data_IF_021584052052
#
_entry.id   IF_021584052052
#
_cell.length_a   1.000
_cell.length_b   1.000
_cell.length_c   1.000
_cell.angle_alpha   90.00
_cell.angle_beta   90.00
_cell.angle_gamma   90.00
#
_symmetry.space_group_name_H-M   'P 1'
#
loop_
_entity.id
_entity.type
_entity.pdbx_description
1 polymer ?
#
# COMPACT_ATOMS: atom_id res chain seq x y z
N UNK A 1 -15.53 15.35 11.51
CA UNK A 1 -15.83 13.96 10.66
C UNK A 1 -16.66 15.01 8.80
N UNK A 2 -17.52 16.04 9.34
CA UNK A 2 -18.05 16.61 7.90
C UNK A 2 -17.29 16.79 6.99
N UNK A 3 -16.22 17.68 7.50
CA UNK A 3 -14.86 18.13 6.50
C UNK A 3 -14.07 16.75 5.80
N UNK A 4 -13.85 15.93 6.49
CA UNK A 4 -13.24 14.77 5.16
C UNK A 4 -14.15 14.27 4.75
N UNK A 5 -15.71 14.14 4.99
CA UNK A 5 -16.56 13.92 3.75
C UNK A 5 -17.04 15.25 2.43
N UNK A 6 -16.91 15.96 3.43
CA UNK A 6 -16.86 17.50 2.32
C UNK A 6 -15.59 17.68 1.23
N UNK A 7 -14.65 16.62 1.30
CA UNK A 7 -13.45 17.44 0.52
C UNK A 7 -12.88 17.80 0.73
N UNK A 8 -12.25 18.46 2.06
CA UNK A 8 -11.57 19.28 3.01
C UNK A 8 -10.44 18.89 3.90
N UNK A 9 -9.76 18.17 3.55
CA UNK A 9 -8.37 17.11 4.61
C UNK A 9 -7.93 17.91 5.28
N UNK A 10 -7.26 19.31 4.32
CA UNK A 10 -6.09 19.83 5.04
C UNK A 10 -7.04 20.79 6.47
N UNK A 11 -8.26 21.09 6.15
CA UNK A 11 -9.01 21.97 7.09
C UNK A 11 -9.54 20.54 8.38
N UNK A 12 -8.95 19.72 8.20
CA UNK A 12 -9.95 18.41 9.05
C UNK A 12 -8.12 18.45 9.48
N UNK A 13 -6.95 18.56 9.12
CA UNK A 13 -5.77 17.99 9.55
C UNK A 13 -5.03 19.15 10.47
N UNK A 14 -5.48 20.10 10.10
CA UNK A 14 -5.36 21.50 11.04
C UNK A 14 -6.09 21.90 12.06
N UNK A 15 -7.60 21.43 12.34
CA UNK A 15 -8.25 21.31 13.37
C UNK A 15 -7.48 19.87 14.32
N UNK A 16 -7.14 18.88 14.13
CA UNK A 16 -6.73 17.54 14.35
C UNK A 16 -5.77 17.60 15.28
N UNK A 17 -4.96 18.65 14.22
CA UNK A 17 -3.30 18.92 15.42
C UNK A 17 -3.34 19.24 16.25
N UNK A 18 -4.27 20.70 16.26
CA UNK A 18 -4.61 21.18 17.75
C UNK A 18 -4.90 20.41 18.50
N UNK A 19 -6.09 19.37 18.14
CA UNK A 19 -6.23 18.48 19.62
C UNK A 19 -5.40 17.36 19.58
N UNK A 20 -4.70 16.72 19.29
CA UNK A 20 -3.28 15.83 19.32
C UNK A 20 -2.49 16.54 20.09
N UNK A 21 -2.03 17.92 19.69
CA UNK A 21 -0.86 18.85 20.76
C UNK A 21 -1.24 18.96 22.31
N UNK A 22 -2.61 19.47 22.40
CA UNK A 22 -3.17 19.62 23.96
C UNK A 22 -3.09 18.25 24.37
N UNK A 23 -2.83 16.93 24.07
CA UNK A 23 -2.93 16.22 24.69
C UNK A 23 -1.61 14.84 24.45
N UNK A 24 -1.24 14.79 26.26
CA UNK A 24 0.27 14.28 26.04
C UNK A 24 0.34 12.97 25.46
N UNK A 25 -0.92 12.46 25.57
CA UNK A 25 -1.06 11.09 25.30
C UNK A 25 -2.80 10.68 24.36
N UNK A 26 -2.56 11.09 23.03
CA UNK A 26 -3.96 11.16 22.23
C UNK A 26 -4.20 10.07 22.23
N UNK A 27 -5.71 9.35 21.89
CA UNK A 27 -5.67 8.27 22.16
C UNK A 27 -5.95 7.84 20.26
N UNK A 28 -5.62 6.45 20.48
CA UNK A 28 -5.26 5.61 18.77
C UNK A 28 -6.33 6.10 17.76
N UNK A 29 -7.67 6.54 18.30
CA UNK A 29 -8.86 6.74 16.48
C UNK A 29 -8.52 8.51 16.73
N UNK A 30 -8.33 9.29 17.78
CA UNK A 30 -7.81 11.02 16.94
C UNK A 30 -6.58 10.74 16.03
N UNK A 31 -5.51 9.86 17.24
CA UNK A 31 -4.44 9.85 15.70
C UNK A 31 -4.51 9.37 14.21
N UNK A 32 -5.74 8.26 14.41
CA UNK A 32 -5.87 7.41 13.19
C UNK A 32 -7.19 8.57 12.21
N UNK A 33 -7.87 9.03 12.51
CA UNK A 33 -8.63 10.54 11.87
C UNK A 33 -7.59 11.41 11.68
N UNK A 34 -6.89 11.70 12.18
CA UNK A 34 -5.03 12.86 11.78
C UNK A 34 -4.80 12.29 10.64
N UNK A 35 -4.64 10.95 10.88
CA UNK A 35 -3.26 10.49 9.89
C UNK A 35 -4.46 10.40 8.34
N UNK A 36 -5.74 10.14 9.06
CA UNK A 36 -6.40 9.90 7.55
C UNK A 36 -6.51 11.08 6.67
N UNK A 37 -6.72 12.03 7.28
CA UNK A 37 -6.95 13.29 7.29
C UNK A 37 -5.83 14.18 6.39
N UNK A 38 -4.28 13.93 6.80
CA UNK A 38 -3.20 14.05 6.37
C UNK A 38 -2.64 13.46 5.24
N UNK A 39 -2.87 12.12 5.11
CA UNK A 39 -3.14 11.67 3.68
C UNK A 39 -3.91 12.06 2.56
N UNK A 40 -4.86 12.44 3.36
CA UNK A 40 -6.46 13.24 2.00
C UNK A 40 -5.61 14.12 1.62
N UNK A 41 -4.35 14.73 1.69
CA UNK A 41 -4.07 15.95 1.00
C UNK A 41 -2.76 16.04 0.44
N UNK A 42 -2.07 14.67 0.51
CA UNK A 42 -0.98 13.85 0.43
C UNK A 42 0.43 13.82 1.21
N UNK A 43 -0.03 14.46 2.99
CA UNK A 43 1.33 14.80 3.64
C UNK A 43 1.54 13.69 3.81
N UNK A 44 2.52 12.71 3.56
CA UNK A 44 2.49 11.32 4.08
C UNK A 44 3.51 11.10 4.91
N UNK A 45 4.41 12.11 4.70
CA UNK A 45 5.58 12.46 5.55
C UNK A 45 4.61 12.54 7.12
N UNK A 46 3.96 13.65 7.55
CA UNK A 46 3.22 13.20 9.06
C UNK A 46 2.32 11.79 9.03
N UNK A 47 2.12 11.48 8.12
CA UNK A 47 1.52 10.12 8.44
C UNK A 47 2.03 9.28 9.06
N UNK A 48 3.44 9.06 8.18
CA UNK A 48 4.68 8.47 8.81
C UNK A 48 5.17 8.84 10.56
N UNK A 49 4.90 10.07 10.89
CA UNK A 49 5.65 10.36 12.10
C UNK A 49 4.32 10.12 13.25
N UNK A 50 2.84 9.82 12.46
CA UNK A 50 2.07 9.42 13.43
C UNK A 50 1.64 8.03 13.88
N UNK A 51 2.31 7.30 12.71
CA UNK A 51 1.69 6.02 12.79
C UNK A 51 2.83 4.75 12.95
N UNK A 52 4.40 5.50 12.92
CA UNK A 52 5.23 4.41 12.76
C UNK A 52 5.76 3.76 13.74
N UNK A 53 6.08 4.36 15.03
CA UNK A 53 6.49 4.26 16.71
C UNK A 53 5.35 3.67 17.32
N UNK A 54 4.17 4.04 17.22
CA UNK A 54 2.81 2.90 17.84
C UNK A 54 2.54 1.98 17.12
N UNK A 55 2.09 1.57 18.50
CA UNK A 55 1.68 0.12 18.40
C UNK A 55 0.21 0.19 18.40
N UNK A 56 -0.55 -0.64 17.14
CA UNK A 56 -1.54 -0.70 16.77
C UNK A 56 -2.09 -1.98 17.08
N UNK A 57 -3.42 -1.98 18.09
CA UNK A 57 -3.67 -3.21 18.54
C UNK A 57 -4.05 -3.71 17.70
N UNK A 58 -4.54 -5.62 17.95
CA UNK A 58 -5.02 -6.58 16.46
C UNK A 58 -6.60 -5.71 16.04
N UNK A 59 -6.90 -5.09 17.17
CA UNK A 59 -8.21 -3.92 16.55
C UNK A 59 -8.53 -3.36 16.21
N UNK A 60 -7.16 -2.16 16.07
CA UNK A 60 -6.83 -1.16 15.48
C UNK A 60 -6.82 -1.14 13.68
N UNK A 61 -7.59 -1.55 13.06
CA UNK A 61 -8.44 -1.16 11.93
C UNK A 61 -7.35 -0.96 10.95
N UNK A 62 -7.81 -2.22 9.77
CA UNK A 62 -6.84 -2.03 8.57
C UNK A 62 -6.86 -1.00 7.78
N UNK A 63 -7.39 0.24 8.04
CA UNK A 63 -6.93 1.75 7.57
C UNK A 63 -5.72 2.11 7.71
N UNK A 64 -5.31 1.56 9.36
CA UNK A 64 -4.30 2.03 10.10
C UNK A 64 -2.91 1.30 9.37
N UNK A 65 -3.27 0.18 9.16
CA UNK A 65 -1.95 -0.77 8.21
C UNK A 65 -1.57 -0.45 7.06
N UNK A 66 -2.97 -0.40 6.58
CA UNK A 66 -2.73 0.54 4.96
C UNK A 66 -2.14 1.80 5.01
N UNK A 67 -2.30 2.78 5.78
CA UNK A 67 -2.03 4.03 5.97
C UNK A 67 -0.71 4.12 6.46
N UNK A 68 0.35 3.29 7.27
CA UNK A 68 1.52 3.48 7.40
C UNK A 68 2.66 2.11 6.20
N UNK A 69 1.79 1.34 5.87
CA UNK A 69 2.12 0.69 4.27
C UNK A 69 2.68 2.09 3.33
N UNK A 70 1.33 2.94 3.18
CA UNK A 70 1.11 4.08 2.17
C UNK A 70 2.08 5.34 2.54
N UNK A 71 2.84 4.88 3.71
CA UNK A 71 3.39 6.44 4.36
C UNK A 71 5.01 5.97 4.21
N UNK A 72 5.04 4.48 4.37
CA UNK A 72 6.30 3.69 4.72
C UNK A 72 6.95 3.87 2.88
N UNK A 73 6.14 3.71 1.93
CA UNK A 73 6.61 3.82 0.62
C UNK A 73 7.20 5.18 0.06
N UNK A 74 6.15 6.36 0.48
CA UNK A 74 6.82 7.74 0.25
C UNK A 74 7.72 8.05 0.86
N UNK A 75 8.41 7.57 2.35
CA UNK A 75 9.57 7.52 3.29
C UNK A 75 10.55 7.22 2.31
N UNK A 76 10.49 6.49 1.57
CA UNK A 76 10.77 4.76 0.88
C UNK A 76 11.98 3.70 1.82
N UNK A 77 10.98 3.81 2.96
CA UNK A 77 11.19 2.69 4.37
C UNK A 77 10.45 1.35 3.60
N UNK A 78 11.09 1.32 2.93
CA UNK A 78 10.48 -0.39 1.67
C UNK A 78 9.93 -1.41 2.73
N UNK A 79 10.94 -2.04 3.51
CA UNK A 79 10.44 -3.42 4.57
C UNK A 79 9.74 -2.99 5.40
N UNK A 80 9.55 -1.92 5.98
CA UNK A 80 8.03 -1.33 7.08
C UNK A 80 7.00 -1.39 6.10
N UNK A 81 6.93 -0.60 4.75
CA UNK A 81 5.75 -0.61 4.11
C UNK A 81 5.68 -2.02 3.52
N UNK A 82 6.56 -3.22 3.17
CA UNK A 82 6.25 -4.53 2.99
C UNK A 82 5.33 -5.34 4.25
N UNK A 83 6.05 -5.17 5.41
CA UNK A 83 5.24 -5.46 6.83
C UNK A 83 4.12 -5.03 6.78
N UNK A 84 3.88 -3.36 6.97
CA UNK A 84 2.40 -3.35 7.27
C UNK A 84 1.15 -3.92 6.00
N UNK A 85 2.11 -3.98 5.03
CA UNK A 85 1.08 -4.56 3.93
C UNK A 85 0.71 -6.09 4.09
N UNK A 86 1.80 -6.63 4.39
CA UNK A 86 1.39 -7.74 4.98
C UNK A 86 0.34 -8.11 6.52
N UNK A 87 0.43 -7.14 7.44
CA UNK A 87 -0.56 -7.86 8.48
C UNK A 87 -1.90 -6.88 8.08
N UNK A 88 -1.46 -5.87 6.90
CA UNK A 88 -3.15 -5.44 6.21
C UNK A 88 -4.01 -6.98 5.97
N UNK A 89 -3.01 -7.47 5.49
CA UNK A 89 -3.93 -9.03 4.50
C UNK A 89 -3.85 -10.16 4.98
N UNK A 90 -3.46 -9.94 6.61
CA UNK A 90 -3.27 -10.89 7.73
C UNK A 90 -5.08 -10.57 8.13
N UNK A 91 -5.22 -9.43 8.92
CA UNK A 91 -6.21 -8.23 9.30
C UNK A 91 -7.46 -8.44 8.73
N UNK A 92 -7.15 -8.49 6.82
CA UNK A 92 -8.57 -8.75 6.04
C UNK A 92 -8.93 -10.21 5.29
N UNK A 93 -8.12 -11.36 5.88
CA UNK A 93 -8.05 -12.87 5.24
C UNK A 93 -9.78 -13.28 6.13
N UNK A 94 -10.69 -12.75 6.74
CA UNK A 94 -11.95 -13.72 7.18
C UNK A 94 -12.74 -12.75 7.65
N UNK A 95 -13.49 -12.28 6.82
CA UNK A 95 -15.38 -12.04 7.16
C UNK A 95 -15.73 -10.68 7.30
N UNK A 96 -15.02 -9.39 6.54
CA UNK A 96 -15.95 -8.40 6.31
C UNK A 96 -16.78 -8.61 4.81
N UNK A 97 -17.27 -9.07 4.43
CA UNK A 97 -18.74 -8.72 4.08
C UNK A 97 -19.62 -7.14 4.49
N UNK A 98 -19.17 -5.90 3.91
CA UNK A 98 -20.17 -4.92 4.34
C UNK A 98 -18.70 -3.79 4.50
N UNK A 99 -18.98 -3.11 3.13
CA UNK A 99 -18.46 -1.64 2.96
C UNK A 99 -16.83 -1.66 3.04
N UNK A 100 -16.46 -2.97 2.82
CA UNK A 100 -14.82 -3.72 2.83
C UNK A 100 -13.43 -2.77 2.52
N UNK A 101 -12.44 -2.96 3.36
CA UNK A 101 -10.86 -2.21 2.72
C UNK A 101 -10.63 -2.51 1.78
N UNK A 102 -9.95 -1.62 0.88
CA UNK A 102 -9.67 -1.81 -0.51
C UNK A 102 -9.33 -2.93 -0.98
N UNK A 103 -9.26 -3.46 -2.57
CA UNK A 103 -9.38 -4.92 -2.67
C UNK A 103 -8.20 -5.22 -2.39
N UNK A 104 -8.21 -6.70 -1.62
CA UNK A 104 -6.30 -7.23 -1.45
C UNK A 104 -5.75 -7.05 -2.61
N UNK A 105 -5.93 -7.02 -3.98
CA UNK A 105 -5.18 -7.18 -4.68
C UNK A 105 -4.09 -6.25 -5.01
N UNK A 106 -4.80 -4.80 -5.23
CA UNK A 106 -3.94 -3.81 -5.45
C UNK A 106 -2.75 -3.67 -3.81
N UNK A 107 -3.10 -4.26 -2.98
CA UNK A 107 -2.15 -4.47 -1.47
C UNK A 107 -1.08 -5.18 -1.72
N UNK A 108 -1.51 -6.68 -2.37
CA UNK A 108 -0.88 -7.53 -3.00
C UNK A 108 0.90 -6.94 -3.48
N UNK A 109 0.16 -6.53 -4.76
CA UNK A 109 1.09 -5.94 -5.49
C UNK A 109 1.66 -4.69 -5.40
N UNK A 110 1.97 -3.77 -4.28
CA UNK A 110 2.23 -2.54 -3.47
C UNK A 110 3.20 -3.26 -2.21
N UNK A 111 2.93 -4.67 -2.38
CA UNK A 111 3.86 -5.23 -1.30
C UNK A 111 5.01 -5.85 -1.92
N UNK A 112 4.37 -6.20 -3.12
CA UNK A 112 5.45 -7.01 -3.93
C UNK A 112 6.59 -6.44 -4.42
N UNK A 113 6.23 -4.76 -4.68
CA UNK A 113 7.01 -3.46 -4.93
C UNK A 113 7.80 -3.10 -4.07
N UNK A 114 7.11 -3.25 -2.33
CA UNK A 114 7.83 -3.03 -0.97
C UNK A 114 9.34 -3.86 -1.02
N UNK A 115 8.95 -5.31 -1.27
CA UNK A 115 10.09 -6.23 -0.90
C UNK A 115 10.84 -6.02 -2.14
N UNK A 116 10.55 -5.69 -3.48
CA UNK A 116 11.33 -5.73 -4.11
C UNK A 116 12.42 -4.16 -3.88
N UNK A 117 11.85 -3.04 -3.80
CA UNK A 117 12.92 -2.40 -3.43
C UNK A 117 13.75 -2.28 -2.25
N UNK A 118 12.94 -2.99 -1.06
CA UNK A 118 13.56 -3.64 0.29
C UNK A 118 14.77 -4.27 0.00
N UNK A 119 15.35 -4.93 -1.16
CA UNK A 119 16.12 -6.47 -2.03
C UNK A 119 15.65 -7.77 -1.53
N UNK A 120 14.23 -7.59 -1.07
CA UNK A 120 13.88 -9.47 -1.14
C UNK A 120 13.28 -9.57 -2.21
N UNK A 121 13.90 -9.73 -3.33
CA UNK A 121 13.21 -10.00 -4.44
C UNK A 121 12.74 -11.62 -4.52
N UNK A 122 13.19 -12.54 -4.00
CA UNK A 122 12.60 -13.64 -3.71
C UNK A 122 11.11 -13.65 -3.40
N UNK A 123 11.00 -12.71 -2.17
CA UNK A 123 9.71 -12.80 -1.49
C UNK A 123 8.95 -11.77 -2.38
N UNK A 124 9.38 -11.04 -3.16
CA UNK A 124 8.19 -9.92 -4.08
C UNK A 124 7.90 -11.20 -5.22
N UNK A 125 8.68 -12.46 -5.63
CA UNK A 125 8.07 -12.99 -6.38
C UNK A 125 6.74 -14.04 -6.07
N UNK A 126 6.83 -14.24 -4.74
CA UNK A 126 6.37 -15.54 -4.00
C UNK A 126 4.89 -15.01 -4.18
N UNK A 127 5.09 -13.60 -3.41
CA UNK A 127 3.64 -12.68 -3.69
C UNK A 127 3.04 -13.12 -5.02
N UNK A 128 4.10 -12.08 -6.19
CA UNK A 128 3.29 -11.79 -7.39
C UNK A 128 2.58 -13.41 -7.47
N UNK A 129 3.50 -14.57 -7.23
CA UNK A 129 2.67 -15.80 -7.62
C UNK A 129 2.01 -16.31 -6.91
N UNK A 130 1.36 -15.84 -6.05
CA UNK A 130 0.15 -16.13 -5.16
C UNK A 130 -1.21 -15.09 -5.71
N UNK A 131 -0.80 -14.07 -6.34
CA UNK A 131 -1.97 -13.12 -6.56
C UNK A 131 -2.71 -14.05 -7.87
N UNK A 132 -3.37 -14.39 -8.27
CA UNK A 132 -4.56 -15.79 -8.39
C UNK A 132 -4.41 -15.08 -9.75
N UNK A 133 -4.53 -16.10 -10.97
CA UNK A 133 -4.45 -16.30 -12.53
C UNK A 133 -5.43 -15.69 -12.57
N UNK A 134 -5.89 -14.16 -12.64
CA UNK A 134 -7.48 -13.51 -13.42
C UNK A 134 -7.42 -12.85 -14.65
N UNK A 135 -8.34 -13.35 -15.53
CA UNK A 135 -8.28 -12.30 -16.97
C UNK A 135 -8.18 -10.89 -17.03
N UNK A 136 -8.47 -10.58 -15.65
CA UNK A 136 -7.87 -9.04 -15.58
C UNK A 136 -6.62 -8.32 -15.73
N UNK A 137 -5.57 -9.05 -15.62
CA UNK A 137 -4.10 -8.68 -16.51
C UNK A 137 -3.66 -8.06 -14.94
N UNK A 138 -4.08 -7.68 -13.98
CA UNK A 138 -3.45 -7.59 -12.43
C UNK A 138 -1.93 -7.90 -12.37
N UNK A 139 -1.34 -9.60 -12.34
CA UNK A 139 -0.44 -10.03 -11.97
C UNK A 139 0.63 -9.46 -13.28
N UNK A 140 -0.01 -9.49 -14.41
CA UNK A 140 0.56 -9.17 -15.70
C UNK A 140 1.49 -7.56 -15.83
N UNK A 141 0.00 -6.68 -15.61
CA UNK A 141 0.88 -5.50 -14.90
C UNK A 141 1.50 -5.07 -13.73
N UNK A 142 1.73 -5.80 -12.84
CA UNK A 142 1.90 -5.29 -11.78
C UNK A 142 3.68 -6.18 -11.84
N UNK A 143 3.85 -6.97 -12.58
CA UNK A 143 5.33 -7.61 -12.80
C UNK A 143 6.06 -7.09 -13.97
N UNK A 144 5.26 -6.40 -15.24
CA UNK A 144 5.68 -5.50 -15.92
C UNK A 144 6.39 -3.81 -14.91
N UNK A 145 5.38 -3.63 -14.18
CA UNK A 145 5.99 -2.55 -13.12
C UNK A 145 7.40 -2.79 -12.96
N UNK A 146 7.23 -4.02 -11.91
CA UNK A 146 8.97 -4.65 -11.28
C UNK A 146 9.97 -4.88 -12.50
N UNK A 147 9.57 -5.59 -13.57
CA UNK A 147 10.13 -5.48 -14.43
C UNK A 147 11.13 -4.55 -14.94
N UNK A 148 10.49 -3.59 -14.91
CA UNK A 148 11.15 -1.78 -15.56
C UNK A 148 11.63 -1.72 -14.48
N UNK A 149 11.12 -1.42 -13.01
CA UNK A 149 12.28 -1.06 -11.95
C UNK A 149 13.49 -2.01 -11.53
N UNK A 150 13.68 -2.97 -11.89
CA UNK A 150 14.56 -4.02 -11.86
C UNK A 150 15.43 -3.74 -12.82
N UNK A 151 14.66 -3.30 -14.39
CA UNK A 151 15.77 -2.94 -15.29
C UNK A 151 16.47 -1.89 -14.97
N UNK A 152 16.46 -0.71 -14.33
CA UNK A 152 16.60 0.40 -14.22
C UNK A 152 17.87 0.18 -13.25
N UNK A 153 17.47 -0.55 -12.29
CA UNK A 153 18.90 -1.15 -11.18
C UNK A 153 19.49 -1.95 -12.18
N UNK A 154 19.25 -2.49 -12.67
CA UNK A 154 20.46 -3.87 -13.39
C UNK A 154 19.82 -5.39 -12.43
N UNK A 155 18.62 -5.15 -12.29
CA UNK A 155 18.94 -6.53 -12.03
C UNK A 155 18.07 -7.66 -12.96
N UNK A 156 18.97 -8.34 -13.68
CA UNK A 156 18.95 -9.11 -14.91
C UNK A 156 18.22 -9.92 -14.83
N UNK A 157 18.73 -10.85 -13.41
CA UNK A 157 18.01 -12.12 -13.49
C UNK A 157 16.38 -11.85 -12.64
N UNK A 158 16.32 -10.95 -12.03
CA UNK A 158 14.59 -11.01 -11.26
C UNK A 158 13.82 -10.29 -12.58
N UNK A 159 14.06 -9.14 -13.41
CA UNK A 159 13.67 -8.32 -14.48
C UNK A 159 12.81 -10.59 -15.27
N UNK A 160 14.07 -11.09 -15.73
CA UNK A 160 14.04 -12.10 -16.72
C UNK A 160 12.74 -13.01 -15.46
N UNK A 161 12.96 -13.01 -14.64
CA UNK A 161 12.05 -13.75 -13.73
C UNK A 161 10.74 -13.88 -13.52
N UNK A 162 10.15 -11.99 -13.92
CA UNK A 162 9.22 -11.71 -13.34
C UNK A 162 8.10 -11.23 -14.83
N UNK A 163 9.07 -11.20 -16.00
CA UNK A 163 8.85 -11.18 -16.94
C UNK A 163 8.11 -12.26 -17.62
N UNK A 164 8.26 -13.68 -17.24
CA UNK A 164 7.53 -14.54 -17.56
C UNK A 164 6.04 -14.24 -17.47
N UNK A 165 5.34 -13.29 -16.00
CA UNK A 165 4.31 -13.38 -15.82
C UNK A 165 3.41 -12.18 -16.63
N UNK A 166 4.31 -11.47 -17.51
CA UNK A 166 3.71 -10.16 -18.26
C UNK A 166 2.89 -11.89 -19.65
N UNK A 167 1.70 -11.64 -19.40
CA UNK A 167 1.08 -12.46 -20.98
C UNK A 167 1.43 -11.64 -21.92
N UNK A 168 1.19 -12.36 -23.07
CA UNK A 168 1.20 -11.26 -25.19
C UNK A 168 -0.14 -11.54 -24.92
N UNK A 169 -1.63 -11.20 -24.14
CA UNK A 169 -2.56 -11.05 -25.17
C UNK A 169 -3.00 -10.17 -25.90
N UNK A 170 -2.13 -8.70 -25.66
CA UNK A 170 -2.86 -7.55 -27.12
C UNK A 170 -1.74 -7.39 -27.80
N UNK A 171 -0.91 -7.62 -28.03
CA UNK A 171 0.03 -8.02 -28.90
C UNK A 171 -0.06 -8.18 -30.46
N UNK A 172 -1.01 -9.30 -30.38
CA UNK A 172 -1.89 -10.09 -31.25
C UNK A 172 -2.98 -9.62 -31.92
N UNK A 173 -3.39 -8.73 -31.86
CA UNK A 173 -4.94 -8.44 -31.90
C UNK A 173 -4.99 -6.84 -32.66
N UNK A 174 -3.84 -6.14 -33.09
CA UNK A 174 -4.19 -4.97 -33.46
C UNK A 174 -3.42 -4.48 -34.98
N UNK A 175 -2.88 -5.63 -35.72
CA UNK A 175 -2.95 -5.57 -37.39
C UNK A 175 -3.38 -6.58 -38.33
N UNK A 176 -4.63 -6.23 -38.23
CA UNK A 176 -5.55 -6.74 -39.50
C UNK A 176 -5.73 -5.75 -40.04
N UNK A 177 -4.96 -5.20 -40.98
CA UNK A 177 -5.30 -4.42 -42.29
C UNK A 177 -5.76 -4.90 -42.97
#
# INVERSE_FOLDING_TARGET
MRDLETGRPWHAARRLRGIVSERPDPDSFTVLLLARAEAGWGHWSAVWDLLSEREWSVGDAPDALWLRGRAAEEEGAWAEAAEAYRRYLDAAAPGLTGAGPGPARPVEVRRARSLFHAGRGDEAVEVLAAIAEDPSSTRGWAALELAHAAAESGAVEFTRRVLRWVDRPHASQTWEL
#
